data_IF_035725332544
#
_entry.id   IF_035725332544
#
_cell.length_a   1.000
_cell.length_b   1.000
_cell.length_c   1.000
_cell.angle_alpha   90.00
_cell.angle_beta   90.00
_cell.angle_gamma   90.00
#
_symmetry.space_group_name_H-M   'P 1'
#
loop_
_entity.id
_entity.type
_entity.pdbx_description
1 polymer ?
#
# COMPACT_ATOMS: atom_id res chain seq x y z
N UNK A 1 -1.30 16.46 6.67
CA UNK A 1 -0.59 17.69 5.77
C UNK A 1 -2.50 18.04 5.65
N UNK A 2 -2.58 19.69 6.04
CA UNK A 2 -3.55 20.16 5.62
C UNK A 2 -3.93 20.37 4.30
N UNK A 3 -5.17 20.27 3.19
CA UNK A 3 -5.52 20.61 2.22
C UNK A 3 -4.59 21.60 1.45
N UNK A 4 -4.83 22.85 2.23
CA UNK A 4 -4.18 23.97 1.68
C UNK A 4 -2.18 23.79 1.28
N UNK A 5 -1.56 23.01 2.17
CA UNK A 5 -0.79 22.42 1.97
C UNK A 5 0.03 21.20 1.05
N UNK A 6 -0.99 20.90 0.49
CA UNK A 6 -0.89 19.72 -1.09
C UNK A 6 -0.91 20.51 -2.08
N UNK A 7 -1.11 21.31 -2.42
CA UNK A 7 -1.11 21.90 -3.26
C UNK A 7 0.30 23.03 -3.70
N UNK A 8 0.58 23.62 -2.13
CA UNK A 8 2.40 24.05 -2.79
C UNK A 8 2.92 23.04 -2.48
N UNK A 9 2.94 21.88 -1.79
CA UNK A 9 4.03 20.27 -1.32
C UNK A 9 3.80 20.08 -3.53
N UNK A 10 2.74 19.67 -3.86
CA UNK A 10 2.55 18.97 -5.16
C UNK A 10 3.59 20.17 -6.24
N UNK A 11 3.47 21.68 -6.17
CA UNK A 11 4.25 22.72 -7.06
C UNK A 11 5.97 22.26 -6.64
N UNK A 12 6.41 21.66 -5.04
CA UNK A 12 7.32 21.94 -4.76
C UNK A 12 8.11 20.13 -5.24
N UNK A 13 7.12 19.76 -4.80
CA UNK A 13 7.78 18.01 -5.45
C UNK A 13 7.27 18.22 -7.13
N UNK A 14 6.96 18.56 -8.05
CA UNK A 14 7.37 18.28 -9.28
C UNK A 14 8.69 19.42 -9.84
N UNK A 15 8.57 20.90 -8.88
CA UNK A 15 9.78 21.43 -9.42
C UNK A 15 10.94 20.57 -8.82
N UNK A 16 11.32 19.72 -8.20
CA UNK A 16 12.52 19.01 -7.94
C UNK A 16 12.94 18.35 -9.19
N UNK A 17 14.17 18.70 -9.13
CA UNK A 17 14.97 17.86 -10.47
C UNK A 17 15.00 16.11 -9.99
N UNK A 18 15.68 15.87 -8.74
CA UNK A 18 16.13 14.54 -7.88
C UNK A 18 14.29 14.58 -7.19
N UNK A 19 14.26 13.19 -7.14
CA UNK A 19 12.90 12.91 -6.20
C UNK A 19 13.00 11.13 -5.63
N UNK A 20 13.31 11.30 -4.63
CA UNK A 20 13.89 10.14 -3.46
C UNK A 20 12.43 8.99 -2.93
N UNK A 21 12.07 7.77 -2.93
CA UNK A 21 11.37 7.53 -2.21
C UNK A 21 10.81 8.10 -0.93
N UNK A 22 11.18 8.39 -0.50
CA UNK A 22 11.05 9.37 0.78
C UNK A 22 9.64 10.06 -0.16
N UNK A 23 10.24 10.98 -0.55
CA UNK A 23 9.78 12.32 -1.39
C UNK A 23 8.01 12.06 -2.14
N UNK A 24 8.43 10.67 -2.94
CA UNK A 24 7.26 9.59 -3.24
C UNK A 24 5.98 9.62 -2.15
N UNK A 25 6.74 8.82 -1.05
CA UNK A 25 5.56 8.85 -0.24
C UNK A 25 4.95 9.55 0.34
N UNK A 26 5.66 10.60 0.82
CA UNK A 26 5.09 11.95 1.66
C UNK A 26 4.29 12.78 0.86
N UNK A 27 4.67 12.43 -0.72
CA UNK A 27 3.59 13.08 -1.46
C UNK A 27 2.16 12.42 -1.84
N UNK A 28 2.06 11.48 -2.12
CA UNK A 28 1.67 9.93 -2.21
C UNK A 28 0.47 10.07 -0.86
N UNK A 29 1.21 10.11 0.24
CA UNK A 29 0.19 10.30 1.64
C UNK A 29 -0.23 11.48 1.81
N UNK A 30 0.27 12.46 1.77
CA UNK A 30 -0.81 14.02 1.35
C UNK A 30 -1.98 13.70 0.65
N UNK A 31 -1.74 12.80 -0.60
CA UNK A 31 -2.96 13.16 -1.26
C UNK A 31 -4.25 11.52 -0.86
N UNK A 32 -3.51 10.73 0.01
CA UNK A 32 -4.20 9.74 0.71
C UNK A 32 -5.05 10.56 1.58
N UNK A 33 -4.50 11.27 2.84
CA UNK A 33 -5.00 12.35 3.73
C UNK A 33 -6.06 12.96 2.92
N UNK A 34 -6.01 13.49 2.24
CA UNK A 34 -6.88 14.92 1.39
C UNK A 34 -7.88 14.18 0.59
N UNK A 35 -8.36 13.14 0.38
CA UNK A 35 -9.09 11.88 -0.31
C UNK A 35 -8.84 11.97 -1.96
N UNK A 36 -7.94 12.28 -2.30
CA UNK A 36 -7.05 12.46 -3.53
C UNK A 36 -6.34 11.18 -3.82
N UNK A 37 -7.81 9.88 -4.15
CA UNK A 37 -6.90 8.59 -3.81
C UNK A 37 -6.19 8.50 -5.65
N UNK A 38 -6.82 8.80 -6.66
CA UNK A 38 -6.52 8.88 -7.90
C UNK A 38 -5.45 9.20 -8.15
N UNK A 39 -4.54 10.30 -7.62
CA UNK A 39 -3.46 10.97 -7.52
C UNK A 39 -2.49 10.41 -6.87
N UNK A 40 -2.64 10.03 -6.06
CA UNK A 40 -1.80 9.04 -5.18
C UNK A 40 -1.39 7.61 -5.99
N UNK A 41 -2.23 7.00 -6.63
CA UNK A 41 -1.96 5.89 -7.88
C UNK A 41 -1.45 6.47 -8.96
N UNK A 42 -1.66 7.68 -9.76
CA UNK A 42 -0.88 7.71 -11.09
C UNK A 42 0.32 8.31 -10.27
N UNK A 43 0.83 8.56 -9.56
CA UNK A 43 1.71 9.24 -8.79
C UNK A 43 2.96 7.37 -8.65
N UNK A 44 1.79 6.46 -7.43
CA UNK A 44 2.74 5.47 -7.60
C UNK A 44 3.08 4.54 -9.13
N UNK A 45 2.46 4.86 -10.09
CA UNK A 45 2.93 4.45 -11.30
C UNK A 45 4.35 4.84 -11.95
N UNK A 46 4.44 6.01 -11.12
CA UNK A 46 5.46 6.69 -11.99
C UNK A 46 6.91 6.30 -11.17
N UNK A 47 7.01 5.22 -10.03
CA UNK A 47 7.76 4.75 -9.39
C UNK A 47 7.96 2.71 -9.45
N UNK A 48 9.16 3.06 -10.24
CA UNK A 48 10.41 1.82 -11.11
C UNK A 48 10.08 0.65 -9.77
N UNK A 49 10.62 0.50 -8.99
CA UNK A 49 11.13 0.13 -7.61
C UNK A 49 10.26 0.72 -6.54
N UNK A 50 9.16 0.61 -5.84
CA UNK A 50 8.15 0.87 -4.85
C UNK A 50 9.11 0.39 -3.59
N UNK A 51 8.93 0.74 -2.52
CA UNK A 51 9.32 -0.18 -1.41
C UNK A 51 7.88 -0.65 -0.84
N UNK A 52 7.39 -0.95 0.74
CA UNK A 52 6.97 -1.33 1.65
C UNK A 52 5.84 0.01 1.44
N UNK A 53 6.05 1.00 2.04
CA UNK A 53 5.76 2.37 2.23
C UNK A 53 5.01 3.02 1.35
N UNK A 54 5.31 2.83 0.11
CA UNK A 54 4.74 3.18 -1.13
C UNK A 54 3.70 2.30 -1.80
N UNK A 55 3.90 0.53 -1.33
CA UNK A 55 2.69 -0.18 -1.36
C UNK A 55 1.94 0.28 -0.90
N UNK A 56 2.19 0.35 0.87
CA UNK A 56 1.33 0.93 1.87
C UNK A 56 0.16 1.56 1.34
N UNK A 57 0.54 2.58 0.87
CA UNK A 57 -0.02 4.20 0.36
C UNK A 57 -1.31 3.74 -0.76
N UNK A 58 -0.36 3.06 -1.83
CA UNK A 58 -1.53 2.74 -2.55
C UNK A 58 -2.43 1.62 -2.43
N UNK A 59 -2.35 1.08 -1.14
CA UNK A 59 -3.46 0.08 -1.23
C UNK A 59 -4.49 1.13 -0.12
N UNK A 60 -3.63 1.99 0.61
CA UNK A 60 -5.38 2.77 1.52
C UNK A 60 -5.97 3.60 -0.14
N UNK A 61 -4.79 3.96 -0.92
CA UNK A 61 -5.72 4.47 -1.90
C UNK A 61 -6.76 3.93 -2.45
N UNK A 62 -6.82 2.31 -2.90
CA UNK A 62 -7.84 1.76 -3.49
C UNK A 62 -8.43 1.83 -2.23
N UNK A 63 -8.38 1.30 -1.11
CA UNK A 63 -9.67 1.03 -0.28
C UNK A 63 -10.27 2.55 -0.61
N UNK A 64 -10.00 3.09 -0.66
CA UNK A 64 -10.77 4.88 -0.92
C UNK A 64 -11.34 4.91 -1.61
N UNK A 65 -10.82 4.12 -2.75
CA UNK A 65 -11.90 4.47 -4.22
C UNK A 65 -13.05 3.23 -4.68
N UNK A 66 -12.70 2.05 -3.75
CA UNK A 66 -13.59 0.92 -3.82
C UNK A 66 -14.16 0.04 -5.16
N UNK A 67 -13.38 0.83 -6.14
CA UNK A 67 -13.71 0.48 -7.51
C UNK A 67 -13.09 -0.67 -7.89
N UNK A 68 -13.80 -1.68 -8.94
CA UNK A 68 -13.18 -2.76 -9.46
C UNK A 68 -11.68 -2.75 -10.16
N UNK A 69 -11.48 -1.68 -10.50
CA UNK A 69 -10.19 -0.72 -11.64
C UNK A 69 -8.94 -1.01 -9.70
N UNK A 70 -9.56 0.00 -8.58
CA UNK A 70 -8.38 -0.36 -7.57
C UNK A 70 -8.37 -1.92 -7.44
N UNK A 71 -9.29 -3.05 -7.06
CA UNK A 71 -9.18 -4.13 -7.11
C UNK A 71 -8.23 -4.91 -7.56
N UNK A 72 -8.40 -4.86 -9.37
CA UNK A 72 -7.59 -5.22 -10.36
C UNK A 72 -5.93 -4.85 -10.22
N UNK A 73 -5.90 -3.54 -9.63
CA UNK A 73 -4.85 -2.78 -9.24
C UNK A 73 -4.35 -3.28 -8.20
N UNK A 74 -4.65 -3.70 -6.83
CA UNK A 74 -4.37 -4.44 -5.89
C UNK A 74 -3.81 -5.97 -6.07
N UNK A 75 -4.70 -6.66 -6.87
CA UNK A 75 -4.41 -8.36 -6.94
C UNK A 75 -2.97 -7.90 -8.12
N UNK A 76 -2.86 -7.07 -8.94
CA UNK A 76 -1.82 -6.63 -9.88
C UNK A 76 -0.75 -6.89 -9.15
N UNK A 77 -0.60 -5.93 -7.94
CA UNK A 77 0.92 -5.38 -7.42
C UNK A 77 0.47 -6.40 -6.34
N UNK A 78 -0.19 -7.07 -5.73
CA UNK A 78 0.20 -7.83 -4.49
C UNK A 78 1.18 -9.60 -4.88
N UNK A 79 0.81 -9.90 -6.18
CA UNK A 79 1.32 -10.48 -6.72
C UNK A 79 2.99 -10.43 -7.45
N UNK A 80 3.53 -9.31 -7.05
CA UNK A 80 5.05 -8.63 -7.23
C UNK A 80 5.52 -8.23 -5.61
N UNK A 81 4.92 -8.33 -4.88
CA UNK A 81 4.96 -8.33 -3.89
C UNK A 81 6.11 -9.37 -3.05
N UNK A 82 7.23 -9.25 -2.62
CA UNK A 82 8.34 -10.03 -2.14
C UNK A 82 7.75 -10.78 -0.95
N UNK A 83 7.97 -12.33 -0.77
CA UNK A 83 7.21 -12.80 0.43
C UNK A 83 7.94 -12.42 1.51
N UNK A 84 9.23 -11.92 1.63
CA UNK A 84 9.58 -11.47 2.99
C UNK A 84 8.69 -9.75 3.08
N UNK A 85 8.32 -8.99 2.43
CA UNK A 85 7.29 -8.05 2.53
C UNK A 85 6.14 -8.64 3.56
N UNK A 86 5.71 -9.69 3.51
CA UNK A 86 4.55 -10.31 3.82
C UNK A 86 4.27 -10.46 5.44
N UNK A 87 5.93 -10.28 5.62
CA UNK A 87 6.38 -9.85 7.19
C UNK A 87 5.80 -8.80 7.66
N UNK A 88 5.72 -7.53 7.37
CA UNK A 88 5.14 -6.65 7.19
C UNK A 88 3.94 -6.47 7.54
N UNK A 89 3.81 -6.14 8.98
CA UNK A 89 2.34 -5.79 9.39
C UNK A 89 1.08 -4.81 9.02
N UNK A 90 1.75 -3.73 8.74
CA UNK A 90 0.88 -2.77 8.32
C UNK A 90 0.92 -2.69 6.71
N UNK A 91 1.67 -3.27 5.79
CA UNK A 91 1.66 -4.18 4.47
C UNK A 91 0.43 -4.94 4.48
N UNK A 92 0.81 -5.85 5.33
CA UNK A 92 -0.20 -6.91 5.09
C UNK A 92 -1.75 -6.58 5.33
N UNK A 93 -1.98 -5.56 6.44
CA UNK A 93 -3.31 -4.77 6.93
C UNK A 93 -4.17 -3.94 5.96
N UNK A 94 -3.19 -3.68 5.11
CA UNK A 94 -3.35 -2.16 3.95
C UNK A 94 -4.05 -2.86 2.72
N UNK A 95 -2.96 -4.28 2.59
CA UNK A 95 -3.83 -4.69 1.36
C UNK A 95 -4.81 -5.81 1.65
N UNK A 96 -5.51 -6.14 2.74
CA UNK A 96 -6.66 -7.02 3.54
C UNK A 96 -7.60 -5.78 3.55
N UNK A 97 -7.40 -4.44 4.21
CA UNK A 97 -8.46 -3.73 4.04
C UNK A 97 -8.68 -3.54 2.62
N UNK A 98 -7.88 -3.27 1.73
CA UNK A 98 -8.25 -2.78 -0.14
C UNK A 98 -8.87 -3.73 -0.24
N UNK A 99 -8.64 -5.45 -0.50
CA UNK A 99 -9.45 -6.54 -1.02
C UNK A 99 -10.66 -6.04 -0.44
N UNK A 100 -10.94 -6.40 0.90
CA UNK A 100 -12.31 -6.37 1.65
C UNK A 100 -13.34 -5.09 1.02
N UNK A 101 -12.58 -3.81 1.03
CA UNK A 101 -13.07 -2.53 0.60
C UNK A 101 -13.33 -2.50 -0.71
N UNK A 102 -12.67 -3.35 -1.79
CA UNK A 102 -12.70 -3.50 -2.99
C UNK A 102 -13.70 -4.57 -3.35
N UNK A 103 -14.26 -5.61 -2.18
CA UNK A 103 -14.97 -6.32 -2.49
C UNK A 103 -14.72 -7.91 -2.70
N UNK A 104 -13.15 -8.28 -2.52
CA UNK A 104 -13.08 -9.70 -2.54
C UNK A 104 -12.59 -9.44 -1.33
N UNK A 105 -13.61 -10.28 -0.39
CA UNK A 105 -13.61 -10.77 1.16
C UNK A 105 -12.99 -11.76 0.99
N UNK A 106 -13.16 -12.50 0.23
CA UNK A 106 -12.64 -14.20 0.45
C UNK A 106 -11.40 -14.34 -0.14
N UNK A 107 -10.62 -13.39 -1.11
CA UNK A 107 -9.20 -13.42 -0.71
C UNK A 107 -8.41 -12.44 0.44
N UNK A 108 -9.07 -11.57 1.12
CA UNK A 108 -8.83 -11.12 2.19
C UNK A 108 -8.66 -12.29 3.33
N UNK A 109 -9.69 -12.91 3.54
CA UNK A 109 -9.91 -14.05 4.53
C UNK A 109 -8.81 -15.17 4.40
N UNK A 110 -8.76 -15.68 3.05
CA UNK A 110 -7.70 -16.85 2.96
C UNK A 110 -6.25 -16.39 3.18
N UNK A 111 -5.85 -14.82 2.82
CA UNK A 111 -4.67 -14.10 3.18
C UNK A 111 -4.46 -14.33 4.61
N UNK A 112 -5.29 -13.69 5.51
CA UNK A 112 -4.77 -12.93 6.82
C UNK A 112 -4.81 -14.31 7.79
N UNK A 113 -5.90 -15.97 7.13
CA UNK A 113 -5.59 -17.02 7.93
C UNK A 113 -4.16 -17.91 7.78
N UNK A 114 -3.93 -17.65 6.46
CA UNK A 114 -2.54 -17.78 5.49
C UNK A 114 -1.24 -17.37 6.70
N UNK A 115 -1.53 -15.69 6.57
CA UNK A 115 -0.36 -15.23 8.03
C UNK A 115 -0.75 -15.61 9.40
N UNK A 116 -1.68 -16.11 9.80
CA UNK A 116 -1.60 -16.71 11.33
C UNK A 116 -1.08 -17.72 11.25
N UNK A 117 -0.91 -18.77 10.34
CA UNK A 117 -0.66 -20.45 10.54
C UNK A 117 0.92 -20.01 10.36
N UNK A 118 1.23 -19.01 9.35
CA UNK A 118 3.45 -18.33 9.30
C UNK A 118 3.65 -18.55 10.91
N UNK A 119 2.54 -17.28 11.48
CA UNK A 119 3.09 -17.04 12.65
C UNK A 119 3.59 -17.99 13.47
N UNK A 120 2.19 -18.80 13.49
CA UNK A 120 2.28 -19.89 14.82
C UNK A 120 3.56 -21.24 14.37
N UNK A 121 3.79 -21.40 13.50
CA UNK A 121 4.70 -21.91 12.62
C UNK A 121 6.46 -21.81 13.10
N UNK A 122 6.12 -20.45 12.78
CA UNK A 122 7.43 -19.68 13.56
C UNK A 122 7.89 -19.75 14.80
N UNK A 123 6.75 -19.87 16.04
CA UNK A 123 7.17 -19.71 17.45
C UNK A 123 7.16 -21.58 17.64
N UNK A 124 6.77 -22.40 16.83
CA UNK A 124 7.10 -23.47 17.17
C UNK A 124 8.46 -23.87 16.27
N UNK A 125 9.14 -23.55 15.78
CA UNK A 125 10.61 -23.95 15.30
C UNK A 125 11.29 -23.33 16.74
N UNK A 126 10.83 -21.99 17.42
CA UNK A 126 12.25 -21.73 18.53
C UNK A 126 11.64 -22.29 19.59
N UNK A 127 10.92 -23.34 19.90
CA UNK A 127 10.63 -23.91 21.04
C UNK A 127 11.02 -24.83 21.14
N UNK A 128 11.74 -25.71 19.73
CA UNK A 128 12.14 -27.37 19.44
C UNK A 128 13.90 -26.82 19.21
N UNK A 129 14.47 -25.95 19.50
CA UNK A 129 15.77 -25.54 19.17
C UNK A 129 16.16 -25.54 20.98
#
# INVERSE_FOLDING_TARGET
MKCGDVAHAESLFYSSKEKVLSSYAAMMKGYVDNNLPDKAIDLFNKIENPDDIQMILLFNSCAQLKTKEALDLVKKVSKQIPKSFYTNQHLLTSLLDALMKCGDVAHAESLFYSSKEKVLSSYGAVMKG
#
